data_IF_539888747501
#
_entry.id   IF_539888747501
#
_cell.length_a   1.000
_cell.length_b   1.000
_cell.length_c   1.000
_cell.angle_alpha   90.00
_cell.angle_beta   90.00
_cell.angle_gamma   90.00
#
_symmetry.space_group_name_H-M   'P 1'
#
loop_
_entity.id
_entity.type
_entity.pdbx_description
1 polymer ?
#
# COMPACT_ATOMS: atom_id res chain seq x y z
N UNK A 1 10.42 40.69 65.10
CA UNK A 1 10.76 38.74 65.04
C UNK A 1 9.70 38.05 64.12
N UNK A 2 9.72 38.07 62.57
CA UNK A 2 10.25 37.36 61.92
C UNK A 2 9.83 35.63 61.48
N UNK A 3 8.33 35.88 61.48
CA UNK A 3 8.28 34.84 60.87
C UNK A 3 6.85 34.64 60.28
N UNK A 4 6.56 34.26 58.82
CA UNK A 4 5.68 34.40 58.19
C UNK A 4 5.63 34.28 56.51
N UNK A 5 6.52 35.18 56.03
CA UNK A 5 6.54 35.26 54.48
C UNK A 5 7.27 34.57 53.79
N UNK A 6 8.27 33.64 54.23
CA UNK A 6 8.78 32.61 53.81
C UNK A 6 8.34 31.11 53.16
N UNK A 7 6.95 31.11 52.51
CA UNK A 7 6.09 29.95 52.11
C UNK A 7 5.35 30.18 50.94
N UNK A 8 6.00 31.44 50.27
CA UNK A 8 4.76 31.66 48.95
C UNK A 8 5.67 31.30 47.53
N UNK A 9 6.88 31.03 47.57
CA UNK A 9 7.44 31.21 46.45
C UNK A 9 7.62 29.75 45.73
N UNK A 10 7.08 28.43 46.21
CA UNK A 10 7.30 27.21 45.33
C UNK A 10 6.43 26.91 44.74
N UNK A 11 5.03 27.44 44.59
CA UNK A 11 3.80 26.89 43.96
C UNK A 11 3.98 27.91 42.30
N UNK A 12 4.80 28.03 41.28
CA UNK A 12 5.07 28.54 40.51
C UNK A 12 6.04 28.04 39.08
N UNK A 13 6.30 26.50 39.85
CA UNK A 13 7.34 25.84 38.95
C UNK A 13 6.02 24.64 38.15
N UNK A 14 4.82 24.83 37.98
CA UNK A 14 4.55 23.78 37.61
C UNK A 14 3.15 24.63 36.40
N UNK A 15 3.97 25.44 35.97
CA UNK A 15 3.58 26.38 34.73
C UNK A 15 3.50 25.11 33.55
N UNK A 16 2.77 24.51 33.89
CA UNK A 16 1.81 23.93 32.60
C UNK A 16 1.45 24.97 31.70
N UNK A 17 2.45 25.74 31.25
CA UNK A 17 1.82 26.55 29.82
C UNK A 17 0.68 25.69 29.31
N UNK A 18 -0.02 26.08 29.28
CA UNK A 18 -1.93 25.52 28.97
C UNK A 18 -1.54 26.15 27.07
N UNK A 19 -0.38 25.81 26.71
CA UNK A 19 -0.15 25.79 24.84
C UNK A 19 -1.13 25.05 24.42
N UNK A 20 -2.16 25.25 23.53
CA UNK A 20 -3.82 24.30 23.43
C UNK A 20 -2.50 23.31 22.08
N UNK A 21 -3.05 22.41 22.50
CA UNK A 21 -2.37 20.72 21.97
C UNK A 21 -2.41 21.18 20.83
N UNK A 22 -1.55 20.58 19.89
CA UNK A 22 -1.73 20.47 18.72
C UNK A 22 -2.35 19.95 18.13
N UNK A 23 -3.33 20.10 17.26
CA UNK A 23 -4.29 19.76 16.42
C UNK A 23 -3.74 18.68 15.58
N UNK A 24 -3.65 17.68 15.68
CA UNK A 24 -2.81 16.49 15.17
C UNK A 24 -4.33 16.29 13.48
N UNK A 25 -3.87 16.47 12.57
CA UNK A 25 -4.75 16.20 11.66
C UNK A 25 -4.37 14.94 10.87
N UNK A 26 -4.44 13.90 10.58
CA UNK A 26 -4.51 12.68 9.51
C UNK A 26 -5.07 12.99 8.51
N UNK A 27 -4.32 12.66 7.49
CA UNK A 27 -4.61 12.91 5.92
C UNK A 27 -4.62 11.33 4.82
N UNK A 28 -5.16 11.11 4.23
CA UNK A 28 -5.48 10.12 3.60
C UNK A 28 -4.49 10.57 2.36
N UNK A 29 -3.61 9.92 1.88
CA UNK A 29 -1.92 9.94 1.02
C UNK A 29 -2.37 8.93 0.09
N UNK A 30 -2.93 9.38 -0.97
CA UNK A 30 -2.83 8.37 -2.49
C UNK A 30 -1.32 7.61 -2.93
N UNK A 31 -1.58 6.29 -2.98
CA UNK A 31 -0.12 5.75 -3.15
C UNK A 31 0.37 5.46 -4.88
N UNK A 32 1.14 5.94 -5.07
CA UNK A 32 1.86 5.86 -6.43
C UNK A 32 1.63 4.48 -6.88
N UNK A 33 1.02 4.18 -7.86
CA UNK A 33 1.54 2.71 -8.87
C UNK A 33 2.60 2.39 -9.10
N UNK A 34 2.91 1.55 -8.98
CA UNK A 34 4.67 0.98 -9.67
C UNK A 34 4.29 1.10 -10.77
N UNK A 35 5.48 1.49 -11.42
CA UNK A 35 5.70 1.46 -13.17
C UNK A 35 5.53 0.13 -13.65
N UNK A 36 6.08 -1.06 -12.94
CA UNK A 36 6.01 -2.00 -13.84
C UNK A 36 4.69 -2.85 -13.49
N UNK A 37 3.58 -2.15 -12.38
CA UNK A 37 2.35 -2.37 -12.76
C UNK A 37 1.18 -1.87 -13.92
N UNK A 38 1.98 -0.60 -14.24
CA UNK A 38 1.31 -0.25 -15.35
C UNK A 38 1.40 -0.79 -16.72
N UNK A 39 2.32 -1.59 -16.65
CA UNK A 39 2.99 -2.78 -18.02
C UNK A 39 1.90 -3.66 -18.06
N UNK A 40 1.51 -3.85 -19.20
CA UNK A 40 0.10 -4.95 -19.36
C UNK A 40 1.02 -6.53 -19.60
N UNK A 41 0.48 -7.64 -19.33
CA UNK A 41 1.11 -8.54 -19.19
C UNK A 41 0.87 -9.27 -20.44
N UNK A 42 1.34 -10.24 -20.99
CA UNK A 42 1.95 -10.50 -23.01
C UNK A 42 0.20 -11.07 -22.91
N UNK A 43 0.03 -10.83 -23.81
CA UNK A 43 -1.15 -12.14 -24.90
C UNK A 43 -0.90 -13.72 -24.38
N UNK A 44 -2.04 -14.47 -24.93
CA UNK A 44 -1.97 -15.46 -24.66
C UNK A 44 -1.16 -16.40 -25.87
N UNK A 45 -0.79 -17.31 -26.01
CA UNK A 45 0.46 -17.85 -26.96
C UNK A 45 -0.73 -18.51 -27.83
N UNK A 46 -1.32 -18.13 -29.09
CA UNK A 46 -2.21 -18.54 -30.41
C UNK A 46 -1.86 -19.99 -30.69
N UNK A 47 -2.79 -20.60 -30.50
CA UNK A 47 -2.89 -21.77 -30.59
C UNK A 47 -2.71 -22.66 -32.45
N UNK A 48 -2.52 -23.21 -32.71
CA UNK A 48 -2.33 -23.67 -34.28
C UNK A 48 -3.73 -23.91 -34.64
N UNK A 49 -4.46 -23.20 -35.93
CA UNK A 49 -5.82 -23.86 -36.33
C UNK A 49 -5.46 -25.60 -37.21
N UNK A 50 -5.41 -26.42 -35.82
CA UNK A 50 -6.07 -28.23 -35.50
C UNK A 50 -6.18 -28.44 -34.64
N UNK A 51 -6.35 -29.48 -34.27
CA UNK A 51 -6.55 -30.32 -32.84
C UNK A 51 -4.94 -30.82 -32.71
N UNK A 52 -4.97 -30.60 -31.24
CA UNK A 52 -3.79 -30.62 -30.23
C UNK A 52 -3.81 -31.76 -30.12
N UNK A 53 -2.94 -32.31 -29.63
CA UNK A 53 -2.66 -33.76 -28.79
C UNK A 53 -2.55 -33.60 -27.31
N UNK A 54 -2.83 -34.00 -26.70
CA UNK A 54 -2.21 -34.29 -24.82
C UNK A 54 -1.21 -33.06 -24.26
N UNK A 55 0.07 -33.81 -25.12
CA UNK A 55 1.57 -32.82 -24.47
C UNK A 55 1.45 -31.92 -24.95
N UNK A 56 0.62 -31.22 -26.27
CA UNK A 56 0.13 -30.22 -27.30
C UNK A 56 -0.55 -29.35 -26.36
N UNK A 57 -1.44 -30.18 -25.83
CA UNK A 57 -2.28 -29.35 -25.03
C UNK A 57 -1.64 -28.69 -24.03
N UNK A 58 -1.25 -29.84 -22.82
CA UNK A 58 -0.26 -29.73 -21.24
C UNK A 58 1.12 -28.48 -21.57
N UNK A 59 1.56 -28.42 -23.09
CA UNK A 59 2.36 -27.51 -23.14
C UNK A 59 2.10 -26.27 -23.97
N UNK A 60 1.37 -26.26 -25.00
CA UNK A 60 1.00 -24.64 -25.17
C UNK A 60 -0.24 -24.18 -24.46
N UNK A 61 -0.70 -24.80 -23.04
CA UNK A 61 -1.81 -23.76 -22.42
C UNK A 61 -1.63 -23.99 -21.10
N UNK A 62 -0.88 -25.04 -20.80
CA UNK A 62 -0.79 -24.94 -18.93
C UNK A 62 0.32 -24.26 -18.26
N UNK A 63 1.50 -23.83 -19.30
CA UNK A 63 2.53 -22.98 -19.25
C UNK A 63 2.35 -21.88 -19.74
N UNK A 64 1.32 -21.29 -20.78
CA UNK A 64 1.16 -20.09 -21.19
C UNK A 64 -0.03 -19.54 -20.22
N UNK A 65 -0.95 -20.43 -19.56
CA UNK A 65 -2.14 -19.88 -18.62
C UNK A 65 -1.33 -19.72 -17.31
N UNK A 66 -0.58 -20.34 -16.90
CA UNK A 66 0.51 -19.99 -15.84
C UNK A 66 0.90 -19.14 -15.76
N UNK A 67 1.89 -18.96 -16.59
CA UNK A 67 2.87 -17.22 -16.78
C UNK A 67 1.57 -16.43 -16.80
N UNK A 68 0.25 -16.38 -17.45
CA UNK A 68 -0.72 -14.92 -17.52
C UNK A 68 -1.53 -14.40 -16.08
N UNK A 69 -1.70 -15.56 -15.32
CA UNK A 69 -2.34 -15.48 -14.33
C UNK A 69 -1.62 -15.36 -13.33
N UNK A 70 -0.05 -15.63 -13.67
CA UNK A 70 1.01 -15.33 -12.38
C UNK A 70 1.26 -13.94 -12.15
N UNK A 71 1.66 -13.35 -14.00
CA UNK A 71 1.45 -11.76 -14.10
C UNK A 71 0.39 -11.18 -13.77
N UNK A 72 -0.40 -11.17 -13.90
CA UNK A 72 -1.65 -10.67 -13.89
C UNK A 72 -2.21 -10.42 -12.13
N UNK A 73 -1.58 -11.87 -11.70
CA UNK A 73 -1.94 -11.37 -9.65
C UNK A 73 -0.76 -10.14 -9.15
N UNK A 74 0.15 -10.66 -9.54
CA UNK A 74 1.23 -9.35 -9.36
C UNK A 74 1.11 -8.03 -9.61
N UNK A 75 0.63 -7.99 -10.96
CA UNK A 75 -0.20 -6.84 -11.31
C UNK A 75 -1.08 -6.18 -10.58
N UNK A 76 -2.13 -6.90 -10.29
CA UNK A 76 -3.01 -6.53 -9.57
C UNK A 76 -2.70 -6.41 -8.13
N UNK A 77 -1.97 -7.12 -7.33
CA UNK A 77 -1.10 -6.86 -6.02
C UNK A 77 -0.30 -5.26 -6.42
N UNK A 78 -0.07 -5.20 -7.17
CA UNK A 78 0.67 -3.09 -7.12
C UNK A 78 -0.09 -2.56 -7.62
N UNK A 79 -1.53 -2.85 -8.04
CA UNK A 79 -2.56 -1.97 -8.20
C UNK A 79 -3.58 -1.73 -7.04
N UNK A 80 -4.07 -2.75 -5.86
CA UNK A 80 -4.56 -2.68 -4.92
C UNK A 80 -4.12 -1.87 -3.80
N UNK A 81 -4.97 -0.87 -3.74
CA UNK A 81 -4.78 0.21 -2.47
C UNK A 81 -4.40 1.88 -3.74
N UNK A 82 -4.61 1.39 -5.00
CA UNK A 82 -4.12 2.67 -5.40
C UNK A 82 -5.14 3.17 -6.16
N UNK A 83 -5.27 4.51 -6.73
CA UNK A 83 -6.28 4.96 -7.35
C UNK A 83 -6.88 4.88 -8.85
N UNK A 84 -6.73 3.34 -8.67
CA UNK A 84 -7.55 2.66 -9.70
C UNK A 84 -8.54 1.10 -9.33
N UNK A 85 -8.14 1.32 -8.18
CA UNK A 85 -8.85 -0.22 -7.27
C UNK A 85 -10.04 0.39 -7.13
N UNK A 86 -11.13 -0.30 -8.45
CA UNK A 86 -12.21 -0.42 -8.06
C UNK A 86 -13.20 -1.88 -7.48
#
# INVERSE_FOLDING_TARGET
>A
MMALVALAAIASACSISAETPPVVKTVYVEREVPKASKVPCDPPVPLPDRRLNEPETTSYWGKDRTALRACEARRAAGVSGGSNAQ
#
